data_IF_082966584026
#
_entry.id   IF_082966584026
#
_cell.length_a   1.000
_cell.length_b   1.000
_cell.length_c   1.000
_cell.angle_alpha   90.00
_cell.angle_beta   90.00
_cell.angle_gamma   90.00
#
_symmetry.space_group_name_H-M   'P 1'
#
loop_
_entity.id
_entity.type
_entity.pdbx_description
1 polymer ?
#
# COMPACT_ATOMS: atom_id res chain seq x y z
N UNK A 1 -64.18 16.95 -23.13
CA UNK A 1 -64.13 17.56 -21.48
C UNK A 1 -63.13 18.40 -21.50
N UNK A 2 -63.20 18.98 -20.43
CA UNK A 2 -62.28 19.77 -19.72
C UNK A 2 -61.86 19.16 -18.89
N UNK A 3 -60.34 18.57 -18.17
CA UNK A 3 -59.81 19.12 -16.90
C UNK A 3 -58.00 18.41 -17.17
N UNK A 4 -57.44 19.62 -16.90
CA UNK A 4 -56.74 20.29 -15.66
C UNK A 4 -55.88 19.48 -14.64
N UNK A 5 -54.69 19.96 -14.54
CA UNK A 5 -54.04 19.56 -13.41
C UNK A 5 -52.91 18.69 -13.40
N UNK A 6 -51.53 18.76 -13.21
CA UNK A 6 -51.11 19.56 -12.48
C UNK A 6 -49.33 19.33 -12.97
N UNK A 7 -48.86 20.35 -12.74
CA UNK A 7 -47.10 20.38 -13.01
C UNK A 7 -46.05 20.09 -11.57
N UNK A 8 -45.66 19.18 -11.40
CA UNK A 8 -44.58 18.98 -10.11
C UNK A 8 -43.01 18.96 -10.67
N UNK A 9 -43.03 20.31 -10.11
CA UNK A 9 -41.46 20.97 -9.73
C UNK A 9 -40.76 20.17 -8.95
N UNK A 10 -39.77 19.12 -9.36
CA UNK A 10 -39.24 18.80 -7.94
C UNK A 10 -37.51 19.74 -8.33
N UNK A 11 -37.57 20.14 -7.41
CA UNK A 11 -36.44 20.70 -6.75
C UNK A 11 -34.92 20.29 -6.25
N UNK A 12 -34.07 20.69 -7.53
CA UNK A 12 -32.41 20.36 -6.83
C UNK A 12 -31.85 20.28 -5.58
N UNK A 13 -31.52 19.11 -4.90
CA UNK A 13 -30.67 18.87 -3.33
C UNK A 13 -29.66 18.26 -4.04
N UNK A 14 -28.55 19.20 -4.37
CA UNK A 14 -26.85 18.58 -4.27
C UNK A 14 -26.81 18.18 -2.58
N UNK A 15 -26.18 17.14 -2.18
CA UNK A 15 -25.35 16.95 -1.14
C UNK A 15 -24.09 17.53 -0.47
N UNK A 16 -24.31 18.57 -0.05
CA UNK A 16 -23.46 19.12 0.84
C UNK A 16 -22.26 18.66 1.51
N UNK A 17 -21.20 18.00 1.44
CA UNK A 17 -20.07 17.62 2.15
C UNK A 17 -19.91 18.32 3.09
N UNK A 18 -20.42 17.82 4.35
CA UNK A 18 -19.87 18.34 5.60
C UNK A 18 -18.35 17.53 6.03
N UNK A 19 -17.84 18.63 6.30
CA UNK A 19 -16.47 18.29 6.67
C UNK A 19 -16.66 18.67 8.07
N UNK A 20 -16.56 17.72 9.09
CA UNK A 20 -16.09 17.64 10.71
C UNK A 20 -14.91 18.03 10.66
N UNK A 21 -14.41 19.26 11.49
CA UNK A 21 -13.62 19.41 11.72
C UNK A 21 -13.15 19.04 12.90
N UNK A 22 -12.75 17.89 13.50
CA UNK A 22 -12.42 17.48 15.09
C UNK A 22 -11.13 18.25 15.20
N UNK A 23 -10.57 19.05 16.25
CA UNK A 23 -9.31 20.02 16.16
C UNK A 23 -8.80 18.73 17.72
N UNK A 24 -8.04 18.12 17.83
CA UNK A 24 -7.62 17.61 18.34
C UNK A 24 -6.16 18.49 18.96
N UNK A 25 -5.79 18.86 20.17
CA UNK A 25 -4.46 20.12 20.80
C UNK A 25 -3.15 18.93 20.80
N UNK A 26 -2.30 19.88 20.31
CA UNK A 26 -0.99 19.50 20.19
C UNK A 26 -0.40 18.52 21.10
N UNK A 27 -0.01 17.29 21.44
CA UNK A 27 1.01 17.15 22.74
C UNK A 27 2.30 17.86 21.98
N UNK A 28 2.97 18.78 23.13
CA UNK A 28 4.60 18.95 22.78
C UNK A 28 5.19 17.68 23.26
N UNK A 29 6.41 17.82 22.12
CA UNK A 29 7.79 17.24 22.37
C UNK A 29 8.58 16.60 20.92
N UNK A 30 7.82 17.23 19.80
CA UNK A 30 8.51 16.41 18.35
C UNK A 30 9.49 17.47 17.81
N UNK A 31 10.22 17.29 17.32
CA UNK A 31 11.48 17.85 16.51
C UNK A 31 11.26 18.28 15.20
N UNK A 32 11.85 19.90 14.98
CA UNK A 32 11.31 20.50 14.20
C UNK A 32 11.84 19.87 12.56
N UNK A 33 10.61 19.07 11.76
CA UNK A 33 11.07 19.46 10.20
C UNK A 33 10.24 17.81 9.59
N UNK A 34 8.86 17.62 9.46
CA UNK A 34 8.51 17.50 8.20
C UNK A 34 7.17 17.53 8.74
N UNK A 35 6.20 18.71 7.63
CA UNK A 35 4.54 18.73 8.04
C UNK A 35 4.04 17.51 6.88
N UNK A 36 3.51 16.43 7.29
CA UNK A 36 2.85 15.81 6.25
C UNK A 36 1.62 15.98 6.63
N UNK A 37 0.68 16.76 5.64
CA UNK A 37 -0.59 16.91 5.44
C UNK A 37 -0.82 15.68 5.11
N UNK A 38 -1.96 14.94 5.89
CA UNK A 38 -2.64 13.81 5.33
C UNK A 38 -3.90 13.61 5.08
N UNK A 39 -4.30 13.63 3.64
CA UNK A 39 -5.73 13.37 3.12
C UNK A 39 -6.29 12.34 3.60
N UNK A 40 -7.38 12.17 3.53
CA UNK A 40 -7.98 11.13 4.03
C UNK A 40 -8.11 10.12 2.57
N UNK A 41 -7.45 8.78 3.66
CA UNK A 41 -7.78 7.34 2.15
C UNK A 41 -8.82 7.17 1.65
N UNK A 42 -8.25 6.89 0.14
CA UNK A 42 -9.44 6.31 -0.74
C UNK A 42 -10.08 5.12 -0.30
N UNK A 43 -11.48 4.27 -0.69
CA UNK A 43 -11.61 3.31 -0.11
C UNK A 43 -10.42 2.17 -0.14
N UNK A 44 -10.52 1.43 0.54
CA UNK A 44 -9.57 -0.19 0.20
C UNK A 44 -10.74 -0.80 -0.42
N UNK A 45 -10.31 -1.12 -1.49
CA UNK A 45 -10.48 -2.51 -2.48
C UNK A 45 -9.94 -3.80 -1.94
N UNK A 46 -11.13 -4.27 -2.04
CA UNK A 46 -11.11 -6.00 -1.81
C UNK A 46 -11.15 -7.21 -2.56
N UNK A 47 -9.93 -7.44 -2.86
CA UNK A 47 -10.09 -9.23 -3.36
C UNK A 47 -10.15 -10.48 -3.05
N UNK A 48 -11.12 -10.61 -3.12
CA UNK A 48 -10.80 -12.28 -2.28
C UNK A 48 -10.47 -13.17 -3.17
N UNK A 49 -9.32 -14.30 -2.77
CA UNK A 49 -8.61 -15.23 -3.62
C UNK A 49 -8.76 -16.62 -2.70
N UNK A 50 -8.01 -17.43 -3.85
CA UNK A 50 -8.58 -18.91 -3.08
C UNK A 50 -9.68 -19.55 -3.36
N UNK A 51 -10.33 -20.66 -3.20
CA UNK A 51 -9.30 -21.22 -2.67
C UNK A 51 -8.04 -22.31 -2.95
N UNK A 52 -6.72 -22.11 -2.80
CA UNK A 52 -5.60 -22.50 -3.01
C UNK A 52 -5.24 -23.91 -2.01
N UNK A 53 -4.65 -25.05 -3.22
CA UNK A 53 -4.77 -26.06 -1.72
C UNK A 53 -3.11 -26.98 -2.58
N UNK A 54 -2.62 -27.39 -1.07
CA UNK A 54 -1.39 -28.28 -1.79
C UNK A 54 -1.62 -29.27 -3.00
N UNK A 55 -0.55 -29.81 -3.21
CA UNK A 55 -0.81 -30.78 -4.27
C UNK A 55 -1.43 -32.37 -3.82
N UNK A 56 -1.24 -32.12 -2.78
CA UNK A 56 -2.04 -33.68 -1.99
C UNK A 56 -3.71 -33.13 -1.44
N UNK A 57 -3.71 -32.12 -1.69
CA UNK A 57 -5.38 -31.15 -0.96
C UNK A 57 -5.60 -31.51 0.41
N UNK A 58 -4.19 -31.71 1.21
CA UNK A 58 -4.41 -31.69 2.61
C UNK A 58 -3.98 -30.58 3.09
N UNK A 59 -3.71 -29.18 2.97
CA UNK A 59 -3.95 -28.01 3.01
C UNK A 59 -4.49 -27.32 2.47
N UNK A 60 -5.42 -26.22 3.06
CA UNK A 60 -6.08 -25.43 1.89
C UNK A 60 -5.79 -23.88 2.63
N UNK A 61 -5.73 -22.64 1.83
CA UNK A 61 -5.76 -21.27 2.17
C UNK A 61 -6.45 -20.71 1.32
N UNK A 62 -7.35 -19.34 2.07
CA UNK A 62 -8.22 -18.37 0.83
C UNK A 62 -7.97 -17.44 1.82
N UNK A 63 -8.34 -16.23 1.43
CA UNK A 63 -8.34 -14.95 2.18
C UNK A 63 -8.75 -13.94 0.76
N UNK A 64 -8.36 -12.73 1.67
CA UNK A 64 -8.85 -11.30 1.13
C UNK A 64 -7.44 -10.47 0.99
N UNK A 65 -7.14 -9.54 0.22
CA UNK A 65 -6.28 -8.40 0.40
C UNK A 65 -7.24 -7.20 -0.03
N UNK A 66 -6.35 -6.02 1.15
CA UNK A 66 -6.87 -4.95 1.35
C UNK A 66 -5.69 -3.57 0.94
N UNK A 67 -6.37 -3.42 -0.23
CA UNK A 67 -5.17 -2.11 -0.98
C UNK A 67 -5.82 -0.96 -0.20
N UNK A 68 -5.10 0.14 0.20
CA UNK A 68 -5.64 1.55 0.21
C UNK A 68 -4.36 2.57 -0.16
N UNK A 69 -4.73 3.26 -0.95
CA UNK A 69 -3.98 4.18 -1.87
C UNK A 69 -3.76 5.71 -0.98
N UNK A 70 -2.66 5.94 -0.46
CA UNK A 70 -2.47 7.26 0.51
C UNK A 70 -1.35 8.20 -0.73
N UNK A 71 -2.03 9.25 -1.08
CA UNK A 71 -1.09 10.36 -1.50
C UNK A 71 -1.06 11.49 -0.61
N UNK A 72 0.15 11.85 -0.48
CA UNK A 72 0.81 12.94 0.52
C UNK A 72 1.39 14.09 -0.20
N UNK A 73 1.68 15.07 -0.30
CA UNK A 73 2.71 16.08 -0.70
C UNK A 73 3.95 15.76 0.00
N UNK A 74 5.22 15.52 -0.76
CA UNK A 74 6.40 15.82 -0.24
C UNK A 74 6.85 16.76 -1.34
N UNK A 75 7.80 17.78 -0.29
CA UNK A 75 8.69 18.87 -1.05
C UNK A 75 10.27 18.52 -0.90
N UNK A 76 10.22 19.04 -2.29
CA UNK A 76 12.19 18.52 -2.30
C UNK A 76 12.60 20.03 -3.45
N UNK A 77 14.06 20.10 -2.87
CA UNK A 77 14.84 21.11 -3.33
C UNK A 77 15.53 20.99 -4.40
N UNK A 78 14.86 21.62 -5.57
CA UNK A 78 14.83 21.66 -6.97
C UNK A 78 16.10 22.93 -7.24
N UNK A 79 17.57 22.46 -7.75
CA UNK A 79 18.30 22.99 -8.39
C UNK A 79 18.47 23.84 -9.36
N UNK A 80 17.81 25.49 -9.92
CA UNK A 80 18.02 25.79 -10.93
C UNK A 80 18.73 26.73 -11.31
N UNK A 81 19.57 27.29 -12.44
CA UNK A 81 20.36 28.21 -12.80
C UNK A 81 19.91 29.58 -13.20
N UNK A 82 19.96 30.51 -12.26
CA UNK A 82 19.94 32.09 -12.83
C UNK A 82 20.77 32.47 -12.60
N UNK A 83 21.08 33.27 -14.12
CA UNK A 83 21.97 34.97 -14.72
C UNK A 83 21.72 35.73 -13.75
N UNK A 84 22.61 35.88 -12.85
CA UNK A 84 22.64 36.73 -11.62
C UNK A 84 23.86 37.94 -12.21
N UNK A 85 23.98 39.07 -12.12
CA UNK A 85 24.41 40.29 -12.74
C UNK A 85 25.60 40.43 -11.59
N UNK A 86 26.82 40.00 -11.32
CA UNK A 86 27.82 40.43 -10.56
C UNK A 86 28.68 41.23 -10.81
N UNK A 87 28.69 42.54 -10.09
CA UNK A 87 29.87 43.57 -10.61
C UNK A 87 30.93 43.49 -9.31
N UNK A 88 31.99 43.97 -9.63
CA UNK A 88 32.89 43.91 -9.31
C UNK A 88 34.23 45.11 -9.81
N UNK A 89 34.53 45.63 -8.09
CA UNK A 89 35.13 46.91 -9.20
C UNK A 89 36.94 46.29 -9.48
N UNK A 90 37.74 47.07 -10.11
CA UNK A 90 38.35 46.74 -11.03
C UNK A 90 39.34 48.06 -11.75
N UNK A 91 40.46 48.38 -10.87
CA UNK A 91 41.11 49.75 -11.90
C UNK A 91 40.01 50.80 -11.90
N UNK A 92 39.49 51.07 -10.57
CA UNK A 92 38.39 52.33 -10.69
C UNK A 92 37.11 52.09 -11.32
N UNK A 93 36.62 51.32 -11.57
CA UNK A 93 35.92 50.84 -13.02
C UNK A 93 35.34 50.01 -12.09
N UNK A 94 33.76 49.47 -12.27
CA UNK A 94 32.73 48.92 -11.90
C UNK A 94 32.53 47.62 -13.01
N UNK A 95 32.87 46.81 -13.19
CA UNK A 95 32.74 45.74 -14.15
C UNK A 95 32.10 45.23 -13.80
N UNK A 96 30.47 44.73 -14.44
CA UNK A 96 29.59 43.83 -14.49
C UNK A 96 29.62 42.51 -15.11
N UNK A 97 29.13 41.59 -14.97
CA UNK A 97 29.17 40.38 -15.67
C UNK A 97 28.13 39.49 -15.36
N UNK A 98 27.37 38.74 -16.59
CA UNK A 98 26.51 37.79 -15.79
C UNK A 98 27.23 36.34 -16.00
N UNK A 99 26.73 35.69 -14.04
CA UNK A 99 27.21 34.42 -14.26
C UNK A 99 25.98 33.23 -13.59
N UNK A 100 26.19 32.25 -14.20
CA UNK A 100 25.19 31.75 -13.84
C UNK A 100 25.24 31.10 -12.39
N UNK A 101 24.33 31.45 -11.58
CA UNK A 101 24.47 30.92 -10.02
C UNK A 101 23.17 30.09 -9.30
N UNK A 102 23.49 28.84 -9.05
CA UNK A 102 22.82 27.67 -8.48
C UNK A 102 21.80 28.28 -7.45
N UNK A 103 20.07 28.26 -7.71
CA UNK A 103 19.39 28.76 -6.81
C UNK A 103 18.16 27.54 -6.48
N UNK A 104 18.29 27.28 -5.22
CA UNK A 104 17.56 25.86 -4.23
C UNK A 104 16.21 27.11 -4.60
N UNK A 105 14.86 26.18 -4.93
CA UNK A 105 13.39 26.25 -4.75
C UNK A 105 12.88 25.32 -3.75
N UNK A 106 11.74 25.28 -3.20
CA UNK A 106 10.93 24.34 -3.03
C UNK A 106 10.22 24.11 -4.18
N UNK A 107 10.02 22.79 -3.52
CA UNK A 107 9.00 22.15 -5.58
C UNK A 107 8.22 21.07 -4.48
N UNK A 108 7.04 21.08 -4.68
CA UNK A 108 6.12 19.96 -4.23
C UNK A 108 6.04 18.88 -5.38
N UNK A 109 6.23 17.99 -4.67
CA UNK A 109 5.38 16.12 -5.79
C UNK A 109 4.65 15.81 -5.12
N UNK A 110 3.68 15.33 -5.38
CA UNK A 110 2.76 14.37 -5.12
C UNK A 110 3.60 12.96 -5.01
N UNK A 111 3.30 11.87 -3.84
CA UNK A 111 3.53 10.71 -3.91
C UNK A 111 2.60 10.13 -3.54
N UNK A 112 2.45 8.51 -4.11
CA UNK A 112 1.64 7.85 -4.01
C UNK A 112 2.28 6.97 -2.88
N UNK A 113 1.50 6.64 -2.18
CA UNK A 113 1.87 4.94 -0.97
C UNK A 113 0.83 4.23 -1.51
N UNK A 114 1.09 2.94 -1.92
CA UNK A 114 0.12 1.94 -1.61
C UNK A 114 0.16 0.77 -0.55
N UNK A 115 -0.66 1.01 0.18
CA UNK A 115 -0.66 0.43 1.42
C UNK A 115 -1.34 -1.01 1.28
N UNK A 116 -0.95 -1.77 1.82
CA UNK A 116 -1.68 -3.31 1.79
C UNK A 116 -1.35 -4.28 2.58
N UNK A 117 -2.95 -4.63 3.32
CA UNK A 117 -3.30 -5.80 4.41
C UNK A 117 -3.63 -7.03 3.46
N UNK A 118 -2.88 -8.40 3.60
CA UNK A 118 -3.61 -9.28 3.37
C UNK A 118 -4.20 -10.15 4.63
N UNK A 119 -5.28 -10.77 4.54
CA UNK A 119 -5.86 -11.54 5.64
C UNK A 119 -6.09 -12.66 5.11
N UNK A 120 -5.35 -13.94 5.78
CA UNK A 120 -5.70 -15.58 5.11
C UNK A 120 -6.28 -16.31 6.31
N UNK A 121 -6.82 -17.52 5.55
CA UNK A 121 -7.28 -18.59 6.73
C UNK A 121 -6.81 -19.59 6.44
N UNK A 122 -6.10 -20.27 6.59
CA UNK A 122 -4.86 -22.09 6.96
C UNK A 122 -6.10 -23.24 7.50
N UNK A 123 -6.37 -24.01 6.47
CA UNK A 123 -6.55 -24.89 7.25
C UNK A 123 -6.22 -26.27 6.85
N UNK A 124 -5.52 -27.18 8.12
CA UNK A 124 -5.24 -28.21 7.82
C UNK A 124 -5.97 -29.57 7.87
N UNK A 125 -5.74 -30.48 6.81
CA UNK A 125 -6.72 -31.20 6.97
C UNK A 125 -6.34 -33.13 7.23
N UNK A 126 -4.74 -32.75 7.79
CA UNK A 126 -4.21 -33.94 8.07
C UNK A 126 -3.09 -33.33 9.15
N UNK A 127 -3.40 -33.18 9.92
CA UNK A 127 -2.63 -32.29 11.12
C UNK A 127 -2.04 -33.73 12.29
N UNK A 128 -2.48 -35.07 11.60
CA UNK A 128 -1.90 -36.46 12.27
C UNK A 128 -1.02 -36.87 11.40
N UNK A 129 -0.10 -38.00 11.71
CA UNK A 129 0.53 -38.76 11.04
C UNK A 129 2.01 -38.12 10.98
N UNK A 130 2.42 -38.18 10.42
CA UNK A 130 4.56 -38.08 9.93
C UNK A 130 5.01 -36.77 9.76
N UNK A 131 5.66 -36.71 11.24
CA UNK A 131 6.10 -35.08 11.54
C UNK A 131 6.46 -34.57 10.17
N UNK A 132 6.91 -34.69 9.66
CA UNK A 132 8.02 -34.29 7.93
C UNK A 132 6.47 -33.58 7.15
N UNK A 133 5.18 -33.86 7.47
CA UNK A 133 4.51 -33.22 6.32
C UNK A 133 3.58 -32.57 7.01
N UNK A 134 2.76 -33.13 8.60
CA UNK A 134 1.82 -32.97 9.50
C UNK A 134 1.37 -31.43 9.45
N UNK A 135 2.01 -30.47 9.18
CA UNK A 135 1.42 -29.21 9.29
C UNK A 135 1.11 -28.82 7.68
N UNK A 136 0.09 -27.80 7.66
CA UNK A 136 0.17 -27.15 6.91
C UNK A 136 0.65 -25.65 6.56
N UNK A 137 1.06 -24.75 5.39
CA UNK A 137 2.18 -23.95 5.31
C UNK A 137 1.35 -23.04 3.84
N UNK A 138 1.24 -21.98 4.44
CA UNK A 138 1.06 -21.31 3.08
C UNK A 138 2.70 -20.02 2.97
N UNK A 139 3.04 -20.22 1.61
CA UNK A 139 4.35 -19.11 1.92
C UNK A 139 3.42 -17.82 0.55
N UNK A 140 3.89 -16.68 1.13
CA UNK A 140 3.63 -15.88 -0.09
C UNK A 140 4.98 -15.37 -0.46
N UNK A 141 4.77 -14.88 -1.48
CA UNK A 141 5.81 -14.00 -2.51
C UNK A 141 5.72 -12.76 -2.81
N UNK A 142 6.20 -11.63 -1.81
CA UNK A 142 5.95 -10.25 -2.73
C UNK A 142 6.66 -9.19 -3.25
N UNK A 143 5.96 -9.20 -4.62
CA UNK A 143 7.04 -8.80 -5.24
C UNK A 143 6.56 -6.54 -5.08
N UNK A 144 7.22 -6.18 -5.27
CA UNK A 144 7.23 -4.81 -4.93
C UNK A 144 7.69 -3.34 -6.09
N UNK A 145 6.51 -2.58 -6.00
CA UNK A 145 6.94 -1.91 -7.62
C UNK A 145 8.49 -1.56 -7.80
N UNK A 146 9.35 -1.49 -6.98
CA UNK A 146 11.03 -1.68 -7.22
C UNK A 146 11.40 -2.08 -7.83
N UNK A 147 10.46 -3.49 -7.68
CA UNK A 147 11.49 -5.01 -8.29
C UNK A 147 11.78 -5.62 -6.88
N UNK A 148 11.93 -5.65 -5.79
CA UNK A 148 12.56 -6.22 -4.87
C UNK A 148 11.21 -7.42 -4.14
N UNK A 149 12.00 -8.34 -3.93
CA UNK A 149 11.08 -9.09 -3.47
C UNK A 149 11.16 -9.79 -2.06
N UNK A 150 10.25 -9.91 -1.42
CA UNK A 150 10.07 -10.45 0.30
C UNK A 150 9.10 -11.78 0.16
N UNK A 151 9.59 -12.14 1.30
CA UNK A 151 8.82 -13.70 1.46
C UNK A 151 8.40 -13.84 2.71
N UNK A 152 6.68 -14.07 3.16
CA UNK A 152 6.22 -14.44 3.69
C UNK A 152 5.51 -15.95 4.22
N UNK A 153 6.20 -16.53 5.40
CA UNK A 153 4.87 -17.92 5.42
C UNK A 153 4.53 -17.97 6.98
N UNK A 154 2.99 -18.68 6.91
CA UNK A 154 2.19 -19.13 7.90
C UNK A 154 2.04 -20.41 8.08
N UNK A 155 2.27 -21.01 9.32
CA UNK A 155 2.07 -22.64 9.54
C UNK A 155 1.34 -22.93 10.10
N UNK A 156 0.25 -23.87 9.85
CA UNK A 156 -0.83 -24.62 10.68
C UNK A 156 -0.55 -26.38 11.06
N UNK A 157 0.00 -26.31 12.19
CA UNK A 157 -0.21 -27.97 12.45
C UNK A 157 -1.32 -28.56 13.12
N UNK A 158 -2.44 -27.55 13.37
CA UNK A 158 -3.39 -28.33 14.04
C UNK A 158 -4.90 -28.69 13.25
N UNK A 159 -6.08 -29.15 13.64
CA UNK A 159 -6.96 -29.31 13.32
C UNK A 159 -8.13 -28.22 12.66
N UNK A 160 -8.18 -26.61 13.55
CA UNK A 160 -8.68 -26.15 13.51
C UNK A 160 -8.10 -25.19 12.29
N UNK A 161 -9.05 -24.48 11.35
CA UNK A 161 -8.72 -23.51 10.78
C UNK A 161 -7.52 -22.05 11.46
N UNK A 162 -6.79 -21.69 11.04
CA UNK A 162 -6.23 -20.74 12.27
C UNK A 162 -6.12 -19.88 10.63
N UNK A 163 -6.37 -18.01 11.02
CA UNK A 163 -6.52 -17.03 10.20
C UNK A 163 -4.92 -16.39 10.63
N UNK A 164 -4.34 -15.66 9.42
CA UNK A 164 -3.27 -14.98 9.62
C UNK A 164 -3.64 -13.52 9.05
N UNK A 165 -2.33 -12.45 9.58
CA UNK A 165 -2.89 -11.18 9.04
C UNK A 165 -1.74 -10.77 8.52
N UNK A 166 -0.93 -9.99 7.05
CA UNK A 166 0.42 -9.10 7.53
C UNK A 166 0.16 -8.00 6.61
N UNK A 167 0.69 -6.92 7.03
CA UNK A 167 0.50 -5.76 6.18
C UNK A 167 1.80 -5.32 5.16
N UNK A 168 1.78 -3.92 4.53
CA UNK A 168 3.34 -3.85 3.64
C UNK A 168 2.76 -3.03 3.07
N UNK A 169 3.95 -2.53 2.24
CA UNK A 169 3.46 -1.39 1.26
C UNK A 169 4.50 -1.47 -0.09
N UNK A 170 3.54 -0.97 -1.09
CA UNK A 170 3.84 -0.91 -2.32
C UNK A 170 4.42 -2.23 -3.25
N UNK A 171 3.50 -2.86 -2.94
CA UNK A 171 3.05 -4.47 -3.27
C UNK A 171 2.59 -4.16 -5.40
N UNK A 172 3.55 -4.90 -5.83
CA UNK A 172 2.83 -4.79 -7.23
C UNK A 172 1.96 -6.19 -7.29
N UNK A 173 2.43 -7.19 -6.68
CA UNK A 173 2.46 -8.26 -7.11
C UNK A 173 2.31 -9.24 -5.73
N UNK A 174 1.27 -9.67 -5.24
CA UNK A 174 1.36 -10.97 -4.29
C UNK A 174 1.19 -12.38 -4.68
N UNK A 175 1.47 -13.21 -4.86
CA UNK A 175 1.91 -14.80 -4.63
C UNK A 175 1.48 -15.60 -4.08
N UNK A 176 0.51 -16.56 -3.73
CA UNK A 176 0.51 -17.39 -2.40
C UNK A 176 1.14 -18.53 -3.54
N UNK A 177 1.60 -19.59 -2.30
CA UNK A 177 1.92 -21.16 -2.52
C UNK A 177 1.74 -21.68 -1.35
N UNK A 178 0.87 -22.79 -1.16
CA UNK A 178 0.35 -23.79 -0.62
C UNK A 178 1.39 -24.82 -0.30
N UNK A 179 1.52 -25.38 0.81
CA UNK A 179 2.24 -26.70 1.05
C UNK A 179 1.79 -27.34 2.40
N UNK A 180 2.80 -28.76 2.07
CA UNK A 180 2.72 -29.39 3.60
C UNK A 180 4.25 -29.51 4.39
N UNK A 181 4.52 -29.55 5.37
CA UNK A 181 5.62 -29.71 6.28
C UNK A 181 5.49 -29.71 7.68
N UNK A 182 6.87 -29.86 8.32
CA UNK A 182 7.12 -29.73 9.53
C UNK A 182 7.09 -28.98 10.29
N UNK A 183 7.19 -29.09 11.85
CA UNK A 183 6.95 -28.03 12.01
C UNK A 183 7.70 -26.58 12.06
N UNK A 184 9.19 -27.18 11.21
CA UNK A 184 10.29 -25.75 11.37
C UNK A 184 9.92 -25.30 10.27
N UNK A 185 9.43 -25.91 8.55
CA UNK A 185 9.66 -25.63 7.64
C UNK A 185 8.77 -26.14 6.81
N UNK A 186 7.91 -25.43 5.51
CA UNK A 186 7.15 -26.53 4.84
C UNK A 186 8.17 -27.67 3.69
N UNK A 187 7.70 -28.45 3.36
CA UNK A 187 8.53 -29.82 3.35
C UNK A 187 6.89 -30.26 2.14
N UNK A 188 7.89 -30.53 0.92
CA UNK A 188 6.60 -30.85 -0.05
C UNK A 188 5.81 -30.74 -0.43
N UNK A 189 5.01 -31.21 -1.15
CA UNK A 189 3.46 -30.86 -1.46
C UNK A 189 3.04 -29.76 -2.17
N UNK A 190 4.29 -28.83 -2.68
CA UNK A 190 4.03 -27.88 -3.32
C UNK A 190 2.83 -27.35 -4.55
N UNK A 191 2.04 -26.64 -4.20
CA UNK A 191 1.18 -26.25 -5.07
C UNK A 191 1.89 -25.33 -6.46
N UNK A 192 1.56 -24.98 -7.42
CA UNK A 192 2.44 -23.48 -8.01
C UNK A 192 1.77 -22.30 -7.47
N UNK A 193 2.60 -21.54 -7.82
CA UNK A 193 2.25 -19.93 -7.25
C UNK A 193 0.68 -19.70 -7.99
N UNK A 194 0.17 -18.62 -7.18
CA UNK A 194 -1.42 -18.62 -7.41
C UNK A 194 -1.21 -17.16 -7.11
N UNK A 195 -1.38 -16.07 -7.82
CA UNK A 195 -1.76 -14.52 -7.93
C UNK A 195 -3.01 -14.60 -6.76
N UNK A 196 -2.35 -13.47 -5.84
CA UNK A 196 -3.10 -13.33 -4.64
C UNK A 196 -4.12 -11.41 -4.88
N UNK A 197 -2.86 -10.83 -5.34
CA UNK A 197 -3.13 -9.55 -5.92
C UNK A 197 -2.31 -9.26 -6.79
N UNK A 198 -2.40 -8.52 -8.52
CA UNK A 198 -1.47 -7.75 -9.14
C UNK A 198 -2.03 -6.19 -9.21
N UNK A 199 -1.33 -5.42 -9.24
CA UNK A 199 -1.60 -4.15 -9.35
C UNK A 199 -1.55 -3.46 -11.03
#
# INVERSE_FOLDING_TARGET
MVGAGAAALLAVGAPVAANATVATPPVPGTVPGTVVSVIPSSPASFDAWGPYSSSDGKAKAWGKVSVQKKSHKQWYWKTEYKNVRVCKWHDGEKKCRWVKKPYKKHVWKWVHEYNYTVSSALKNSKWWGDPRYRCAWETFRIVNFNGSTSYKSFKNCGKSTVSYSFSGTNAKDIDVRVSRGSFGSPKGHWSSWKSVYSA
#
